data_IF_233045637669
#
_entry.id   IF_233045637669
#
_cell.length_a   1.000
_cell.length_b   1.000
_cell.length_c   1.000
_cell.angle_alpha   90.00
_cell.angle_beta   90.00
_cell.angle_gamma   90.00
#
_symmetry.space_group_name_H-M   'P 1'
#
loop_
_entity.id
_entity.type
_entity.pdbx_description
1 polymer ?
#
# COMPACT_ATOMS: atom_id res chain seq x y z
N UNK A 1 25.96 -43.18 -22.27
CA UNK A 1 24.66 -42.80 -21.92
C UNK A 1 24.16 -41.50 -22.08
N UNK A 2 23.26 -40.91 -23.11
CA UNK A 2 21.52 -40.27 -22.93
C UNK A 2 21.41 -39.61 -21.65
N UNK A 3 21.53 -38.45 -21.86
CA UNK A 3 20.47 -37.89 -22.33
C UNK A 3 19.83 -37.05 -21.05
N UNK A 4 20.00 -35.24 -21.32
CA UNK A 4 18.40 -34.40 -21.99
C UNK A 4 19.05 -32.96 -21.98
N UNK A 5 19.12 -31.45 -23.09
CA UNK A 5 18.17 -31.00 -23.08
C UNK A 5 18.35 -29.72 -22.33
N UNK A 6 19.15 -28.90 -22.17
CA UNK A 6 18.68 -27.53 -23.02
C UNK A 6 18.01 -26.72 -22.37
N UNK A 7 18.46 -25.57 -21.67
CA UNK A 7 17.67 -24.68 -21.83
C UNK A 7 18.47 -23.25 -21.89
N UNK A 8 18.47 -22.78 -23.15
CA UNK A 8 19.32 -21.30 -23.63
C UNK A 8 18.97 -20.19 -22.77
N UNK A 9 20.54 -19.75 -22.42
CA UNK A 9 20.64 -18.29 -21.82
C UNK A 9 20.41 -17.39 -22.77
N UNK A 10 18.96 -16.66 -22.81
CA UNK A 10 19.24 -15.24 -23.35
C UNK A 10 19.79 -13.90 -22.37
N UNK A 11 21.13 -14.15 -22.60
CA UNK A 11 21.56 -12.79 -22.15
C UNK A 11 20.88 -11.48 -23.55
N UNK A 12 19.85 -10.77 -22.84
CA UNK A 12 20.09 -9.40 -23.25
C UNK A 12 20.33 -8.55 -22.26
N UNK A 13 21.05 -7.71 -22.36
CA UNK A 13 20.87 -6.34 -21.25
C UNK A 13 19.61 -5.42 -21.83
N UNK A 14 18.75 -5.58 -20.76
CA UNK A 14 17.79 -4.35 -21.00
C UNK A 14 18.49 -2.67 -21.00
N UNK A 15 18.61 -1.76 -21.86
CA UNK A 15 18.85 -0.74 -22.01
C UNK A 15 17.43 -0.17 -22.03
N UNK A 16 16.49 -0.01 -21.16
CA UNK A 16 15.33 0.93 -21.33
C UNK A 16 15.57 2.29 -22.25
N UNK A 17 15.22 2.10 -23.74
CA UNK A 17 15.44 3.08 -24.55
C UNK A 17 13.70 3.45 -24.48
N UNK A 18 13.38 4.63 -24.10
CA UNK A 18 12.06 5.14 -24.21
C UNK A 18 11.80 5.95 -25.99
N UNK A 19 11.38 4.86 -26.60
CA UNK A 19 10.63 5.43 -27.89
C UNK A 19 9.28 5.67 -27.82
N UNK A 20 8.77 6.53 -28.39
CA UNK A 20 7.54 6.92 -28.48
C UNK A 20 7.21 8.22 -27.27
N UNK A 21 7.49 9.55 -27.34
CA UNK A 21 7.01 10.57 -26.90
C UNK A 21 5.70 11.11 -27.88
N UNK A 22 4.73 10.67 -27.50
CA UNK A 22 4.04 11.46 -28.27
C UNK A 22 3.35 12.51 -27.78
N UNK A 23 2.87 13.91 -27.76
CA UNK A 23 2.67 15.12 -28.01
C UNK A 23 1.22 14.91 -27.94
N UNK A 24 0.62 14.54 -26.86
CA UNK A 24 -0.71 14.54 -26.58
C UNK A 24 -1.33 16.20 -25.97
N UNK A 25 -2.34 16.83 -26.62
CA UNK A 25 -3.05 17.92 -26.44
C UNK A 25 -3.37 17.97 -25.19
N UNK A 26 -3.30 19.58 -24.93
CA UNK A 26 -3.55 19.50 -22.94
C UNK A 26 -5.09 19.89 -22.60
N UNK A 27 -5.91 19.15 -22.81
CA UNK A 27 -7.16 18.91 -22.26
C UNK A 27 -7.15 17.94 -20.95
N UNK A 28 -6.38 16.98 -20.50
CA UNK A 28 -6.78 16.48 -19.67
C UNK A 28 -5.26 15.74 -18.95
N UNK A 29 -4.48 16.61 -18.69
CA UNK A 29 -3.35 16.31 -17.73
C UNK A 29 -3.20 15.63 -16.74
N UNK A 30 -4.28 15.69 -16.00
CA UNK A 30 -4.68 15.11 -14.46
C UNK A 30 -4.94 13.66 -14.42
N UNK A 31 -5.52 13.42 -15.75
CA UNK A 31 -6.53 12.28 -15.56
C UNK A 31 -7.69 11.94 -14.47
N UNK A 32 -8.42 13.54 -14.21
CA UNK A 32 -9.70 13.41 -14.10
C UNK A 32 -10.81 13.12 -14.94
N UNK A 33 -11.67 12.44 -14.51
CA UNK A 33 -13.26 12.65 -14.98
C UNK A 33 -13.37 13.75 -15.12
N UNK A 34 -14.15 14.36 -15.89
CA UNK A 34 -14.80 16.27 -16.15
C UNK A 34 -14.99 16.69 -14.69
N UNK A 35 -14.61 17.40 -13.88
CA UNK A 35 -15.21 18.05 -12.46
C UNK A 35 -14.19 19.13 -12.24
N UNK A 36 -13.94 20.39 -12.63
CA UNK A 36 -13.76 21.53 -11.97
C UNK A 36 -12.17 21.80 -11.94
N UNK A 37 -11.67 22.65 -12.14
CA UNK A 37 -9.84 23.02 -12.39
C UNK A 37 -9.59 23.67 -11.01
N UNK A 38 -8.40 23.57 -10.87
CA UNK A 38 -7.25 24.05 -9.94
C UNK A 38 -6.08 23.20 -9.59
N UNK A 39 -5.44 24.36 -10.00
CA UNK A 39 -3.70 23.99 -10.00
C UNK A 39 -2.81 24.69 -8.46
N UNK A 40 -2.04 24.16 -8.19
CA UNK A 40 -1.25 24.50 -7.11
C UNK A 40 0.21 24.17 -7.42
N UNK A 41 0.89 25.01 -7.22
CA UNK A 41 2.44 24.59 -8.06
C UNK A 41 3.26 25.03 -6.69
N UNK A 42 4.24 24.01 -6.75
CA UNK A 42 5.25 24.08 -5.49
C UNK A 42 6.36 23.38 -6.14
N UNK A 43 7.91 24.34 -5.79
CA UNK A 43 9.05 23.57 -6.49
C UNK A 43 10.14 22.90 -4.91
N UNK A 44 11.09 22.32 -5.23
CA UNK A 44 11.82 21.91 -4.13
C UNK A 44 12.79 21.09 -5.20
N UNK A 45 14.01 20.79 -4.03
CA UNK A 45 15.58 20.69 -4.39
C UNK A 45 15.70 19.04 -4.64
N UNK A 46 17.04 18.87 -5.41
CA UNK A 46 17.39 17.52 -5.86
C UNK A 46 17.41 16.62 -5.08
N UNK A 47 17.39 15.28 -5.63
CA UNK A 47 17.28 14.13 -4.54
C UNK A 47 18.38 12.96 -4.51
N UNK A 48 19.44 13.77 -5.09
CA UNK A 48 20.37 12.04 -5.29
C UNK A 48 21.58 12.38 -3.82
N UNK A 49 20.94 12.60 -2.97
CA UNK A 49 21.52 12.49 -1.43
C UNK A 49 20.89 11.30 -0.86
N UNK A 50 19.71 11.58 -0.83
CA UNK A 50 18.53 10.51 -0.59
C UNK A 50 19.01 8.82 -1.02
N UNK A 51 18.84 9.30 -2.47
CA UNK A 51 19.19 8.27 -3.27
C UNK A 51 20.64 7.05 -2.76
N UNK A 52 21.62 7.68 -2.53
CA UNK A 52 22.62 7.29 -2.19
C UNK A 52 22.75 6.56 -0.85
N UNK A 53 22.16 7.04 0.22
CA UNK A 53 21.80 7.00 0.94
C UNK A 53 20.60 5.16 1.46
N UNK A 54 20.20 5.43 0.13
CA UNK A 54 18.72 3.80 0.15
C UNK A 54 19.41 2.86 -0.62
N UNK A 55 20.53 3.38 -1.77
CA UNK A 55 21.13 2.46 -2.13
C UNK A 55 22.16 1.62 -1.17
N UNK A 56 22.78 1.98 -0.24
CA UNK A 56 23.69 1.79 0.92
C UNK A 56 22.82 1.11 1.91
N UNK A 57 21.14 1.66 2.13
CA UNK A 57 20.72 0.84 3.72
C UNK A 57 20.24 -0.30 2.83
N UNK A 58 19.94 -0.29 1.62
CA UNK A 58 19.37 -1.64 1.12
C UNK A 58 20.17 -2.86 0.75
N UNK A 59 21.62 -2.48 0.38
CA UNK A 59 22.93 -3.54 0.58
C UNK A 59 22.78 -4.31 1.66
N UNK A 60 22.50 -4.13 3.25
CA UNK A 60 22.51 -4.54 4.15
C UNK A 60 21.33 -5.83 4.00
N UNK A 61 20.11 -4.96 4.08
CA UNK A 61 18.64 -5.67 4.32
C UNK A 61 18.21 -7.09 3.54
N UNK A 62 18.87 -6.18 1.87
CA UNK A 62 17.92 -6.81 1.10
C UNK A 62 19.19 -8.50 0.67
N UNK A 63 20.41 -8.67 1.50
CA UNK A 63 21.49 -9.43 1.43
C UNK A 63 20.96 -10.57 2.10
N UNK A 64 19.82 -10.74 2.91
CA UNK A 64 19.14 -11.59 3.91
C UNK A 64 18.04 -12.38 3.02
N UNK A 65 17.06 -11.72 1.90
CA UNK A 65 16.07 -11.81 1.18
C UNK A 65 16.19 -13.03 -0.08
N UNK A 66 17.22 -13.13 -1.04
CA UNK A 66 17.19 -13.28 -1.76
C UNK A 66 19.24 -13.63 -1.34
N UNK A 67 19.31 -15.68 -1.62
CA UNK A 67 20.90 -15.89 -1.89
C UNK A 67 21.07 -15.53 -3.41
N UNK A 68 22.55 -14.97 -3.77
CA UNK A 68 23.49 -14.96 -4.32
C UNK A 68 23.21 -13.24 -4.87
N UNK A 69 24.62 -13.48 -6.47
CA UNK A 69 24.48 -12.49 -7.12
C UNK A 69 23.05 -11.54 -8.31
N UNK A 70 22.33 -11.62 -7.23
CA UNK A 70 21.23 -10.72 -7.76
C UNK A 70 21.15 -9.24 -7.67
N UNK A 71 21.58 -8.95 -6.74
CA UNK A 71 21.40 -7.89 -6.67
C UNK A 71 21.17 -6.79 -7.75
N UNK A 72 22.61 -6.89 -8.71
CA UNK A 72 22.54 -5.86 -9.83
C UNK A 72 21.00 -5.71 -10.92
N UNK A 73 20.16 -6.32 -10.32
CA UNK A 73 19.02 -7.04 -11.04
C UNK A 73 18.14 -6.25 -9.95
N UNK A 74 18.23 -5.68 -9.11
CA UNK A 74 17.33 -5.27 -7.93
C UNK A 74 17.24 -4.57 -7.53
N UNK A 75 18.38 -3.69 -8.10
CA UNK A 75 18.63 -1.81 -7.68
C UNK A 75 19.29 -1.27 -9.00
N UNK A 76 18.43 -1.15 -10.15
CA UNK A 76 19.43 -0.78 -11.14
C UNK A 76 19.47 0.63 -10.99
N UNK A 77 20.41 1.49 -11.91
CA UNK A 77 20.75 2.81 -11.81
C UNK A 77 19.40 3.22 -11.69
N UNK A 78 19.55 4.76 -10.77
CA UNK A 78 18.46 5.88 -11.01
C UNK A 78 19.06 6.52 -12.18
N UNK A 79 17.71 6.86 -12.95
CA UNK A 79 18.15 7.90 -13.72
C UNK A 79 17.72 9.33 -13.35
N UNK A 80 18.84 10.37 -13.30
CA UNK A 80 17.83 11.63 -13.26
C UNK A 80 16.87 12.08 -14.18
N UNK A 81 15.54 12.22 -13.57
CA UNK A 81 14.40 12.45 -13.96
C UNK A 81 13.98 14.06 -13.82
N UNK A 82 14.64 15.14 -13.05
CA UNK A 82 14.40 15.94 -13.46
C UNK A 82 13.43 17.04 -14.13
N UNK A 83 12.73 17.05 -14.32
CA UNK A 83 11.74 17.79 -15.36
C UNK A 83 11.13 16.92 -16.32
N UNK A 84 11.31 15.49 -16.43
CA UNK A 84 10.59 14.52 -16.87
C UNK A 84 9.04 13.90 -16.64
N UNK A 85 8.28 13.86 -17.69
CA UNK A 85 6.73 12.81 -16.71
C UNK A 85 6.70 11.93 -18.15
N UNK A 86 5.92 11.05 -17.17
CA UNK A 86 5.03 9.70 -18.48
C UNK A 86 4.00 9.90 -18.07
N UNK A 87 2.86 10.01 -19.60
CA UNK A 87 1.89 9.76 -19.26
C UNK A 87 0.59 8.98 -20.01
N UNK A 88 -0.01 8.08 -19.29
CA UNK A 88 -1.05 6.72 -19.93
C UNK A 88 -2.36 7.50 -19.81
N UNK A 89 -3.11 6.66 -21.21
CA UNK A 89 -4.30 6.95 -21.41
C UNK A 89 -5.50 6.65 -20.20
N UNK A 90 -6.18 7.78 -19.75
CA UNK A 90 -7.18 7.74 -18.83
C UNK A 90 -6.61 7.88 -17.43
N UNK A 91 -5.10 7.89 -16.85
CA UNK A 91 -4.53 8.05 -15.97
C UNK A 91 -3.95 9.57 -15.93
N UNK A 92 -3.30 10.40 -17.13
CA UNK A 92 -2.66 11.32 -16.96
C UNK A 92 -1.30 11.68 -16.88
N UNK A 93 -0.59 12.30 -16.28
CA UNK A 93 0.46 12.10 -16.00
C UNK A 93 1.41 11.74 -14.97
N UNK A 94 2.45 11.66 -14.73
CA UNK A 94 3.21 11.09 -13.80
C UNK A 94 4.21 11.99 -13.62
N UNK A 95 4.85 12.86 -12.58
CA UNK A 95 5.84 13.70 -12.47
C UNK A 95 6.94 13.57 -10.62
N UNK A 96 7.59 13.39 -11.17
CA UNK A 96 9.12 13.29 -9.84
C UNK A 96 8.47 14.73 -8.63
N UNK A 97 7.81 15.79 -9.07
CA UNK A 97 7.35 16.65 -8.43
C UNK A 97 5.57 16.92 -8.00
N UNK A 98 5.15 16.11 -8.16
CA UNK A 98 3.80 16.22 -7.74
C UNK A 98 2.89 15.78 -6.13
N UNK A 99 3.57 15.00 -5.98
CA UNK A 99 3.76 14.37 -4.70
C UNK A 99 2.79 13.26 -4.63
N UNK A 100 2.20 13.37 -5.85
CA UNK A 100 1.70 11.86 -6.57
C UNK A 100 2.02 10.63 -6.77
N UNK A 101 3.28 10.91 -7.27
CA UNK A 101 4.44 9.83 -8.08
C UNK A 101 5.77 9.78 -6.90
N UNK A 102 6.47 8.77 -6.83
CA UNK A 102 7.30 8.54 -6.16
C UNK A 102 7.98 8.65 -6.67
N UNK A 103 9.59 9.65 -6.72
CA UNK A 103 10.11 10.61 -7.19
C UNK A 103 11.61 10.32 -7.47
N UNK A 104 11.74 8.79 -7.20
CA UNK A 104 13.46 7.81 -7.89
C UNK A 104 12.70 7.20 -9.05
N UNK A 105 11.26 6.72 -9.54
CA UNK A 105 11.22 5.96 -10.28
C UNK A 105 9.23 5.92 -11.28
N UNK A 106 9.18 6.76 -12.17
CA UNK A 106 8.15 6.76 -12.92
C UNK A 106 7.49 5.50 -13.12
N UNK A 107 6.21 5.23 -12.57
CA UNK A 107 5.59 4.09 -12.51
C UNK A 107 6.06 3.14 -14.77
N UNK A 108 5.69 2.06 -14.52
CA UNK A 108 5.74 1.15 -15.72
C UNK A 108 4.34 1.05 -16.24
N UNK A 109 4.20 0.78 -17.72
CA UNK A 109 2.84 0.96 -18.11
C UNK A 109 1.82 0.15 -17.63
N UNK A 110 0.53 0.70 -17.73
CA UNK A 110 -0.47 -0.01 -17.05
C UNK A 110 -0.89 -1.47 -17.52
N UNK A 111 -0.22 -1.84 -18.70
CA UNK A 111 0.19 -2.96 -19.44
C UNK A 111 1.07 -4.11 -18.37
N UNK A 112 2.04 -3.54 -18.32
CA UNK A 112 3.09 -4.48 -17.96
C UNK A 112 2.75 -4.87 -16.15
N UNK A 113 2.08 -3.38 -15.58
CA UNK A 113 1.76 -3.33 -13.84
C UNK A 113 0.74 -4.35 -13.87
N UNK A 114 -0.48 -4.45 -14.90
CA UNK A 114 -1.18 -5.47 -15.51
C UNK A 114 -2.63 -5.79 -14.07
N UNK A 115 -3.03 -4.60 -13.73
CA UNK A 115 -4.26 -4.22 -12.32
C UNK A 115 -4.79 -4.75 -12.85
N UNK A 116 -5.20 -5.73 -12.34
CA UNK A 116 -6.79 -6.17 -11.98
C UNK A 116 -7.95 -5.77 -10.84
N UNK A 117 -9.11 -5.64 -11.12
CA UNK A 117 -9.80 -5.45 -9.59
C UNK A 117 -10.87 -6.43 -9.64
N UNK A 118 -10.95 -7.17 -9.02
CA UNK A 118 -11.87 -8.07 -8.52
C UNK A 118 -13.04 -7.54 -7.09
N UNK A 119 -13.83 -7.93 -7.61
CA UNK A 119 -14.92 -7.19 -7.10
C UNK A 119 -15.52 -8.46 -6.47
N UNK A 120 -15.99 -8.76 -5.09
CA UNK A 120 -16.69 -9.53 -4.01
C UNK A 120 -18.00 -8.82 -3.54
N UNK A 121 -18.61 -9.55 -3.51
CA UNK A 121 -19.87 -9.65 -2.20
C UNK A 121 -20.54 -10.27 -2.09
N UNK A 122 -21.46 -10.46 -1.06
CA UNK A 122 -21.99 -11.87 -0.69
C UNK A 122 -22.60 -12.60 -1.74
N UNK A 123 -23.38 -11.50 -3.38
CA UNK A 123 -24.23 -12.39 -4.57
C UNK A 123 -22.83 -12.95 -4.81
N UNK A 124 -21.65 -12.67 -4.77
CA UNK A 124 -20.46 -13.04 -5.84
C UNK A 124 -19.60 -13.66 -4.69
N UNK A 125 -18.87 -14.27 -3.37
CA UNK A 125 -18.51 -14.64 -2.71
C UNK A 125 -17.58 -15.43 -3.52
N UNK A 126 -17.57 -16.48 -4.29
CA UNK A 126 -17.02 -17.26 -4.79
C UNK A 126 -16.35 -16.93 -6.31
N UNK A 127 -16.78 -16.54 -7.11
CA UNK A 127 -16.42 -15.57 -8.46
C UNK A 127 -16.43 -14.26 -8.51
N UNK A 128 -15.54 -13.36 -8.60
CA UNK A 128 -15.57 -12.06 -8.54
C UNK A 128 -16.07 -11.48 -9.69
N UNK A 129 -16.59 -10.54 -9.65
CA UNK A 129 -17.12 -9.87 -10.86
C UNK A 129 -15.46 -8.95 -11.35
N UNK A 130 -14.87 -8.94 -12.57
CA UNK A 130 -13.95 -8.21 -12.87
C UNK A 130 -13.99 -7.08 -13.28
N UNK A 131 -13.87 -6.08 -12.80
CA UNK A 131 -14.19 -4.44 -12.72
C UNK A 131 -12.77 -3.59 -13.66
N UNK A 132 -12.81 -2.89 -14.79
CA UNK A 132 -12.06 -2.15 -15.31
C UNK A 132 -12.06 -0.48 -14.79
N UNK A 133 -10.96 -0.05 -14.87
CA UNK A 133 -10.87 2.04 -14.60
C UNK A 133 -11.26 1.98 -15.47
N UNK A 134 -11.15 1.76 -16.92
CA UNK A 134 -10.93 2.69 -18.38
C UNK A 134 -12.46 3.74 -18.29
N UNK A 135 -12.76 4.58 -18.51
CA UNK A 135 -13.69 5.32 -18.93
C UNK A 135 -15.21 4.37 -19.75
N UNK A 136 -16.21 4.48 -19.28
CA UNK A 136 -17.17 3.86 -20.34
C UNK A 136 -17.65 1.77 -19.35
N UNK A 137 -16.48 1.48 -18.98
CA UNK A 137 -16.43 0.05 -18.42
C UNK A 137 -17.50 -0.32 -17.23
N UNK A 138 -17.03 0.92 -16.47
CA UNK A 138 -18.57 0.75 -15.19
C UNK A 138 -19.90 1.27 -15.62
N UNK A 139 -20.50 0.50 -15.26
CA UNK A 139 -21.82 0.61 -16.06
C UNK A 139 -23.43 0.24 -15.30
N UNK A 140 -24.32 0.59 -15.70
CA UNK A 140 -25.77 0.17 -14.52
C UNK A 140 -26.09 -1.04 -14.16
N UNK A 141 -25.69 -2.37 -14.57
CA UNK A 141 -25.43 -3.60 -14.70
C UNK A 141 -25.08 -4.44 -13.15
N UNK A 142 -24.23 -3.21 -12.89
CA UNK A 142 -23.19 -3.67 -11.58
C UNK A 142 -24.52 -3.21 -10.32
N UNK A 143 -25.22 -4.25 -10.26
CA UNK A 143 -26.16 -4.90 -9.18
C UNK A 143 -25.30 -4.25 -7.76
N UNK A 144 -24.29 -4.84 -7.66
CA UNK A 144 -23.38 -4.90 -6.22
C UNK A 144 -23.50 -3.09 -5.56
N UNK A 145 -23.60 -2.30 -6.54
CA UNK A 145 -23.47 -0.77 -6.25
C UNK A 145 -25.06 0.15 -6.34
N UNK A 146 -25.85 -0.49 -6.76
CA UNK A 146 -27.56 -0.11 -6.58
C UNK A 146 -27.82 0.65 -5.08
N UNK A 147 -27.13 -0.17 -4.03
CA UNK A 147 -27.59 0.42 -2.50
C UNK A 147 -26.47 0.81 -2.13
N UNK A 148 -26.53 1.20 -1.36
CA UNK A 148 -25.31 2.13 -0.26
C UNK A 148 -24.93 1.09 0.53
N UNK A 149 -23.35 0.96 0.63
CA UNK A 149 -22.55 -0.41 1.46
C UNK A 149 -21.69 0.42 1.64
N UNK A 150 -20.67 -0.39 2.66
CA UNK A 150 -19.37 0.05 2.29
C UNK A 150 -18.57 -0.60 1.33
N UNK A 151 -17.47 0.23 0.88
CA UNK A 151 -16.55 -0.12 0.12
C UNK A 151 -15.14 -0.62 0.51
N UNK A 152 -14.59 -1.62 0.38
CA UNK A 152 -13.35 -2.07 1.02
C UNK A 152 -12.41 -2.83 0.25
N UNK A 153 -10.91 -2.01 -0.12
CA UNK A 153 -10.42 -2.36 -1.56
C UNK A 153 -9.27 -3.20 -0.50
N UNK A 154 -8.58 -4.27 -0.71
CA UNK A 154 -7.42 -4.97 -0.54
C UNK A 154 -6.36 -5.08 -0.99
N UNK A 155 -5.18 -4.60 -0.98
CA UNK A 155 -3.72 -4.16 -2.24
C UNK A 155 -2.62 -5.14 -1.43
N UNK A 156 -2.39 -5.64 -1.96
CA UNK A 156 -1.67 -7.34 -1.45
C UNK A 156 -0.15 -6.28 -1.49
N UNK A 157 0.89 -6.36 -1.11
CA UNK A 157 2.44 -6.42 -0.68
C UNK A 157 3.21 -6.30 -2.08
N UNK A 158 4.54 -6.66 -2.10
CA UNK A 158 5.53 -6.88 -3.34
C UNK A 158 5.83 -8.20 -2.54
N UNK A 159 6.04 -9.22 -3.94
CA UNK A 159 6.30 -10.56 -3.84
C UNK A 159 5.06 -11.44 -2.75
N UNK A 160 3.49 -10.47 -2.58
CA UNK A 160 2.73 -10.93 -1.69
C UNK A 160 1.77 -11.62 -2.26
N UNK A 161 1.33 -12.60 -2.62
CA UNK A 161 0.36 -13.42 -3.46
C UNK A 161 -0.99 -12.84 -2.79
N UNK A 162 -1.84 -12.37 -4.11
CA UNK A 162 -3.49 -11.94 -3.59
C UNK A 162 -4.23 -12.95 -3.29
N UNK A 163 -3.76 -14.28 -3.04
CA UNK A 163 -4.80 -14.91 -2.46
C UNK A 163 -4.67 -15.24 -0.97
N UNK A 164 -3.68 -14.52 -0.30
CA UNK A 164 -2.98 -14.27 0.97
C UNK A 164 -4.80 -13.30 1.29
N UNK A 165 -5.45 -12.77 0.83
CA UNK A 165 -6.38 -11.70 1.26
C UNK A 165 -7.62 -12.50 1.18
N UNK A 166 -8.17 -13.61 0.91
CA UNK A 166 -9.37 -14.58 0.57
C UNK A 166 -9.92 -14.69 1.94
N UNK A 167 -9.26 -15.28 2.80
CA UNK A 167 -9.47 -15.19 4.42
C UNK A 167 -10.32 -13.77 4.54
N UNK A 168 -9.66 -12.95 4.41
CA UNK A 168 -9.93 -11.11 5.03
C UNK A 168 -11.36 -10.86 4.27
N UNK A 169 -10.99 -11.07 2.60
CA UNK A 169 -12.54 -10.81 2.12
C UNK A 169 -13.37 -11.62 2.34
N UNK A 170 -13.20 -13.11 2.99
CA UNK A 170 -14.29 -13.95 3.27
C UNK A 170 -14.97 -13.34 4.86
N UNK A 171 -14.54 -13.36 5.60
CA UNK A 171 -14.66 -12.56 6.64
C UNK A 171 -15.20 -10.99 6.67
N UNK A 172 -14.70 -10.45 6.14
CA UNK A 172 -15.49 -8.90 5.92
C UNK A 172 -17.13 -9.40 4.92
N UNK A 173 -17.54 -10.16 4.15
CA UNK A 173 -18.49 -10.14 3.85
C UNK A 173 -19.48 -11.28 5.02
N UNK A 174 -18.96 -11.74 5.71
CA UNK A 174 -19.44 -12.69 7.11
C UNK A 174 -20.06 -11.65 7.64
N UNK A 175 -19.15 -10.40 8.22
CA UNK A 175 -19.19 -9.80 9.22
C UNK A 175 -20.09 -8.48 8.46
N UNK A 176 -20.90 -8.09 7.68
CA UNK A 176 -21.39 -7.27 6.99
C UNK A 176 -21.58 -6.62 5.48
N UNK A 177 -22.76 -6.00 5.29
CA UNK A 177 -23.06 -5.81 3.49
C UNK A 177 -22.27 -5.66 3.33
N UNK A 178 -20.97 -5.79 2.51
CA UNK A 178 -19.95 -4.71 1.76
C UNK A 178 -19.84 -5.53 0.81
N UNK A 179 -18.78 -4.15 -0.11
CA UNK A 179 -18.51 -4.67 -1.48
C UNK A 179 -17.49 -4.75 -1.39
N UNK A 180 -15.74 -5.52 -1.77
CA UNK A 180 -15.00 -6.13 -1.31
C UNK A 180 -14.39 -5.96 -2.75
N UNK A 181 -12.88 -5.17 -3.21
CA UNK A 181 -12.16 -4.86 -4.26
C UNK A 181 -10.34 -5.65 -4.15
N UNK A 182 -10.47 -6.72 -4.53
CA UNK A 182 -9.25 -6.83 -4.32
C UNK A 182 -8.56 -6.30 -5.79
N UNK A 183 -7.45 -5.80 -5.08
CA UNK A 183 -6.47 -5.05 -6.35
C UNK A 183 -5.21 -5.57 -6.82
N UNK A 184 -5.37 -7.03 -7.78
CA UNK A 184 -4.23 -7.84 -8.46
C UNK A 184 -2.98 -6.74 -9.43
N UNK A 185 -2.51 -6.48 -8.66
CA UNK A 185 -0.99 -5.74 -9.70
C UNK A 185 0.03 -6.70 -9.87
N UNK A 186 -0.28 -7.45 -10.31
CA UNK A 186 0.81 -8.90 -10.23
C UNK A 186 2.29 -8.53 -10.96
N UNK A 187 1.92 -7.74 -12.21
CA UNK A 187 3.42 -7.46 -12.91
C UNK A 187 3.87 -6.03 -12.29
N UNK A 188 3.45 -5.20 -11.59
CA UNK A 188 4.55 -4.52 -10.56
C UNK A 188 4.46 -5.18 -9.11
N UNK A 189 3.87 -6.17 -8.93
CA UNK A 189 3.77 -6.44 -7.18
C UNK A 189 5.05 -7.78 -7.50
N UNK A 190 4.90 -8.23 -8.48
CA UNK A 190 6.12 -9.61 -8.58
C UNK A 190 7.06 -9.05 -9.78
N UNK A 191 7.57 -7.66 -9.42
CA UNK A 191 8.98 -7.06 -10.48
C UNK A 191 10.04 -7.15 -9.22
N UNK A 192 10.63 -8.19 -9.60
CA UNK A 192 12.03 -8.20 -8.88
C UNK A 192 12.88 -6.75 -8.10
N UNK A 193 12.47 -6.25 -9.76
CA UNK A 193 13.50 -5.01 -8.98
C UNK A 193 12.12 -3.86 -8.18
N UNK A 194 12.71 -3.62 -6.84
CA UNK A 194 12.06 -3.38 -5.64
C UNK A 194 11.81 -1.69 -6.06
N UNK A 195 12.87 -1.11 -6.58
CA UNK A 195 12.72 1.14 -6.78
C UNK A 195 11.35 0.96 -7.91
N UNK A 196 11.33 0.04 -8.73
CA UNK A 196 10.39 0.21 -9.91
C UNK A 196 8.72 0.12 -9.43
N UNK A 197 8.78 -1.38 -8.67
CA UNK A 197 7.64 -1.76 -7.74
C UNK A 197 7.20 -1.16 -6.78
N UNK A 198 8.00 -0.04 -6.29
CA UNK A 198 7.73 1.21 -5.53
C UNK A 198 7.04 2.28 -6.24
N UNK A 199 7.65 2.37 -7.36
CA UNK A 199 7.16 3.43 -8.64
C UNK A 199 5.90 3.30 -8.68
N UNK A 200 5.69 1.91 -8.99
CA UNK A 200 4.70 1.43 -9.64
C UNK A 200 2.86 1.33 -8.40
N UNK A 201 3.24 1.51 -7.37
CA UNK A 201 2.39 2.14 -6.46
C UNK A 201 1.47 3.19 -6.91
N UNK A 202 2.36 4.09 -7.14
CA UNK A 202 1.75 5.63 -7.74
C UNK A 202 0.28 5.31 -8.99
N UNK A 203 0.95 4.50 -10.11
CA UNK A 203 0.16 3.99 -10.60
C UNK A 203 -1.04 3.27 -10.44
N UNK A 204 -0.93 2.08 -9.09
CA UNK A 204 -2.31 1.39 -8.58
C UNK A 204 -3.11 2.36 -8.21
N UNK A 205 -2.63 3.14 -7.42
CA UNK A 205 -3.51 4.28 -6.72
C UNK A 205 -4.08 5.15 -7.44
N UNK A 206 -3.34 5.72 -8.66
CA UNK A 206 -4.29 6.14 -9.53
C UNK A 206 -5.23 5.20 -9.93
N UNK A 207 -5.30 4.25 -11.23
CA UNK A 207 -6.16 3.67 -11.30
C UNK A 207 -7.31 3.04 -10.30
N UNK A 208 -7.08 3.23 -8.69
CA UNK A 208 -8.13 3.04 -8.39
C UNK A 208 -9.07 4.12 -8.26
N UNK A 209 -8.29 5.39 -8.40
CA UNK A 209 -9.06 6.73 -8.07
C UNK A 209 -10.01 6.94 -9.13
N UNK A 210 -9.22 6.86 -10.38
CA UNK A 210 -10.41 6.71 -11.46
C UNK A 210 -11.58 5.42 -11.79
N UNK A 211 -11.24 4.35 -11.02
CA UNK A 211 -12.39 3.58 -10.94
C UNK A 211 -13.35 3.93 -9.89
N UNK A 212 -13.14 4.05 -8.62
CA UNK A 212 -13.84 5.15 -7.73
C UNK A 212 -14.25 6.42 -8.49
N UNK A 213 -13.83 7.27 -8.95
CA UNK A 213 -14.56 8.16 -9.65
C UNK A 213 -15.62 7.86 -10.87
N UNK A 214 -15.21 6.60 -11.80
CA UNK A 214 -16.38 6.00 -12.58
C UNK A 214 -17.54 5.41 -12.28
N UNK A 215 -17.44 4.86 -11.01
CA UNK A 215 -18.53 4.42 -9.82
C UNK A 215 -19.19 5.58 -8.94
N UNK A 216 -18.57 6.78 -8.46
CA UNK A 216 -18.79 7.60 -8.38
C UNK A 216 -20.10 8.41 -9.34
N UNK A 217 -19.48 8.49 -10.49
CA UNK A 217 -20.24 9.27 -11.60
C UNK A 217 -22.06 8.02 -11.75
N UNK A 218 -21.16 6.66 -12.19
CA UNK A 218 -22.65 6.07 -12.23
C UNK A 218 -23.22 5.75 -11.76
N UNK A 219 -22.87 5.53 -10.44
CA UNK A 219 -23.62 5.20 -8.73
C UNK A 219 -23.60 6.48 -7.96
N UNK A 220 -23.89 7.91 -8.33
CA UNK A 220 -23.68 8.75 -7.27
C UNK A 220 -24.71 9.16 -5.85
N UNK A 221 -25.87 8.10 -5.81
CA UNK A 221 -26.66 8.33 -4.76
C UNK A 221 -26.09 7.34 -3.89
N UNK A 222 -25.17 6.29 -4.04
CA UNK A 222 -24.58 4.78 -3.28
C UNK A 222 -23.31 4.82 -3.14
N UNK A 223 -22.36 5.31 -3.96
CA UNK A 223 -21.34 5.04 -3.65
C UNK A 223 -20.79 6.73 -3.12
N UNK A 224 -20.22 6.90 -2.08
CA UNK A 224 -19.50 7.70 -1.00
C UNK A 224 -18.24 7.59 -0.83
N UNK A 225 -17.40 8.40 -0.67
CA UNK A 225 -15.88 8.53 -0.78
C UNK A 225 -15.66 8.21 0.77
N UNK A 226 -16.91 8.74 1.60
CA UNK A 226 -16.46 8.18 2.92
C UNK A 226 -16.54 7.04 3.39
N UNK A 227 -17.57 6.18 2.77
CA UNK A 227 -17.90 4.70 3.05
C UNK A 227 -16.67 4.27 2.28
N UNK A 228 -15.47 4.35 2.07
CA UNK A 228 -14.58 3.82 1.62
C UNK A 228 -13.68 3.36 2.52
N UNK A 229 -12.99 2.18 2.46
CA UNK A 229 -11.82 1.89 3.11
C UNK A 229 -10.93 1.25 2.56
N UNK A 230 -9.88 1.39 2.85
CA UNK A 230 -8.72 1.09 1.83
C UNK A 230 -7.69 0.17 2.65
N UNK A 231 -7.38 -0.84 2.69
CA UNK A 231 -6.41 -1.95 3.85
C UNK A 231 -5.44 -2.15 2.34
N UNK A 232 -4.23 -1.62 3.05
CA UNK A 232 -2.88 -2.17 2.32
C UNK A 232 -1.76 -2.79 2.95
N UNK A 233 -0.97 -3.49 2.16
CA UNK A 233 0.14 -4.13 3.12
C UNK A 233 1.02 -4.06 2.51
N UNK A 234 2.61 -3.74 3.14
CA UNK A 234 3.50 -3.53 2.10
C UNK A 234 3.80 -2.53 1.73
N UNK A 235 4.53 -2.77 0.24
CA UNK A 235 4.23 -1.58 -0.75
C UNK A 235 2.73 -1.38 -1.38
N UNK A 236 1.57 -2.39 -1.09
CA UNK A 236 0.86 -2.40 -1.18
C UNK A 236 -0.48 -1.26 -0.11
N UNK A 237 0.31 -0.97 1.05
CA UNK A 237 0.45 0.02 1.97
C UNK A 237 0.11 1.48 1.50
N UNK A 238 0.96 1.98 0.61
CA UNK A 238 1.53 3.00 0.06
C UNK A 238 0.65 3.17 -1.22
N UNK A 239 0.25 2.55 -1.74
CA UNK A 239 -0.96 3.02 -3.04
C UNK A 239 -2.01 3.88 -2.45
N UNK A 240 -2.90 3.34 -1.19
CA UNK A 240 -3.84 3.85 -0.35
C UNK A 240 -3.51 5.96 -0.59
N UNK A 241 -2.55 6.54 -0.09
CA UNK A 241 -1.80 7.73 -0.08
C UNK A 241 -2.31 8.21 -1.44
N UNK A 242 -1.47 7.43 -2.32
CA UNK A 242 -1.91 8.23 -4.09
C UNK A 242 -2.99 8.01 -4.31
N UNK A 243 -3.97 6.84 -4.22
CA UNK A 243 -5.30 7.11 -4.29
C UNK A 243 -5.94 8.00 -3.98
N UNK A 244 -5.78 8.34 -2.70
CA UNK A 244 -6.32 9.59 -1.93
C UNK A 244 -6.24 10.82 -1.98
N UNK A 245 -5.10 11.22 -2.19
CA UNK A 245 -4.36 12.18 -2.47
C UNK A 245 -4.68 12.92 -3.91
N UNK A 246 -5.16 11.47 -5.30
CA UNK A 246 -5.04 11.88 -6.81
C UNK A 246 -7.01 11.90 -6.21
N UNK A 247 -7.56 11.48 -5.24
CA UNK A 247 -9.59 11.42 -5.55
C UNK A 247 -9.55 12.55 -4.99
N UNK A 248 -8.84 13.44 -4.29
CA UNK A 248 -9.33 14.46 -3.51
C UNK A 248 -8.81 15.90 -4.25
N UNK A 249 -7.87 15.23 -5.39
CA UNK A 249 -7.44 16.52 -6.00
C UNK A 249 -8.86 16.69 -7.14
N UNK A 250 -9.09 15.69 -7.95
CA UNK A 250 -10.08 15.32 -8.81
C UNK A 250 -11.46 15.42 -8.29
N UNK A 251 -11.65 15.61 -7.13
CA UNK A 251 -13.28 15.64 -6.85
C UNK A 251 -13.45 16.11 -5.55
N UNK A 252 -12.61 17.09 -4.73
CA UNK A 252 -12.45 17.51 -3.45
C UNK A 252 -12.72 16.34 -2.29
N UNK A 253 -13.29 14.85 -2.46
CA UNK A 253 -13.56 13.91 -1.48
C UNK A 253 -12.37 13.35 -0.90
N UNK A 254 -12.52 13.22 0.34
CA UNK A 254 -11.75 12.52 0.94
C UNK A 254 -12.80 11.68 1.57
N UNK A 255 -11.42 10.23 1.78
CA UNK A 255 -12.15 8.95 1.63
C UNK A 255 -12.25 8.59 3.48
N UNK A 256 -12.87 7.71 3.50
CA UNK A 256 -13.30 7.35 4.90
C UNK A 256 -12.33 6.47 5.95
N UNK A 257 -11.53 5.78 5.15
CA UNK A 257 -10.74 5.07 6.07
C UNK A 257 -9.34 4.62 5.39
N UNK A 258 -7.96 4.56 6.22
CA UNK A 258 -7.01 4.01 5.48
C UNK A 258 -6.27 2.44 6.54
N UNK A 259 -6.33 1.45 6.26
CA UNK A 259 -5.35 0.82 7.53
C UNK A 259 -4.31 0.11 6.59
N UNK A 260 -3.06 0.76 7.34
CA UNK A 260 -1.95 0.30 6.56
C UNK A 260 -1.22 -0.80 7.05
N UNK A 261 -1.25 -1.61 6.87
CA UNK A 261 -0.67 -2.28 7.43
C UNK A 261 1.02 -2.92 7.19
N UNK A 262 1.91 -2.56 7.97
CA UNK A 262 3.47 -2.46 7.90
C UNK A 262 4.04 -1.40 6.47
N UNK A 263 3.31 -0.57 6.40
CA UNK A 263 3.82 0.23 5.52
C UNK A 263 5.51 0.33 4.77
N UNK A 264 5.45 0.02 3.82
CA UNK A 264 6.96 0.18 3.10
C UNK A 264 7.72 1.32 3.75
N UNK A 265 8.61 1.03 4.20
CA UNK A 265 9.49 2.17 4.49
C UNK A 265 10.78 2.56 3.48
N UNK A 266 11.18 1.96 2.67
CA UNK A 266 12.46 2.24 1.82
C UNK A 266 12.05 3.30 0.92
N UNK A 267 12.47 3.56 0.30
CA UNK A 267 11.86 5.22 -1.06
C UNK A 267 11.23 5.88 -0.77
N UNK A 268 9.97 5.49 0.57
CA UNK A 268 8.81 6.17 1.03
C UNK A 268 9.62 7.35 2.10
N UNK A 269 10.06 6.60 2.92
CA UNK A 269 10.43 7.34 4.30
C UNK A 269 11.89 8.71 3.54
N UNK A 270 12.21 8.28 2.54
CA UNK A 270 13.75 8.72 2.15
C UNK A 270 13.12 10.46 1.25
N UNK A 271 12.16 10.13 0.38
CA UNK A 271 11.16 11.06 -0.51
C UNK A 271 10.19 12.01 0.37
N UNK A 272 9.81 11.22 1.67
CA UNK A 272 8.69 12.23 2.18
C UNK A 272 7.17 12.00 1.28
N UNK A 273 7.58 10.90 0.38
CA UNK A 273 5.77 10.71 -0.33
C UNK A 273 5.72 9.25 0.21
N UNK A 274 4.70 9.32 0.97
CA UNK A 274 4.01 8.12 1.92
C UNK A 274 2.83 8.28 1.97
N UNK A 275 1.43 6.99 2.34
CA UNK A 275 0.44 7.60 2.98
C UNK A 275 0.43 8.19 4.39
N UNK A 276 -0.19 8.81 4.36
CA UNK A 276 -0.32 9.52 5.88
C UNK A 276 -1.76 9.96 6.38
N UNK A 277 -2.02 10.40 7.99
CA UNK A 277 -3.05 10.40 8.45
C UNK A 277 -4.06 11.72 7.60
N UNK A 278 -3.28 12.86 6.56
CA UNK A 278 -3.84 13.87 6.08
C UNK A 278 -4.64 12.52 4.87
N UNK A 279 -4.44 11.79 4.63
CA UNK A 279 -5.12 11.45 3.42
C UNK A 279 -6.36 10.49 3.67
N UNK A 280 -6.71 10.29 4.21
CA UNK A 280 -8.49 9.82 5.35
C UNK A 280 -9.02 10.68 6.10
N UNK A 281 -9.95 10.06 6.39
CA UNK A 281 -11.07 10.77 7.49
C UNK A 281 -10.55 9.90 9.09
N UNK A 282 -10.03 8.80 8.52
CA UNK A 282 -8.87 7.98 9.71
C UNK A 282 -8.20 6.83 9.13
N UNK A 283 -6.87 6.70 9.73
CA UNK A 283 -5.69 6.38 9.53
C UNK A 283 -5.07 5.59 10.74
N UNK A 284 -5.11 4.09 10.46
CA UNK A 284 -4.74 3.04 11.68
C UNK A 284 -3.67 2.12 11.18
N UNK A 285 -2.25 1.85 11.23
CA UNK A 285 -1.06 1.86 11.32
C UNK A 285 -0.63 0.74 12.27
N UNK A 286 -0.46 -0.52 11.44
CA UNK A 286 0.21 -1.76 12.33
C UNK A 286 1.20 -1.53 11.66
N UNK A 287 3.13 -1.60 12.94
CA UNK A 287 3.98 -1.32 12.41
C UNK A 287 4.56 -2.45 13.50
N UNK A 288 5.16 -3.37 12.56
CA UNK A 288 5.43 -5.16 12.89
C UNK A 288 6.94 -5.20 12.83
N UNK A 289 7.55 -4.40 11.81
CA UNK A 289 9.34 -4.76 11.37
C UNK A 289 9.70 -3.16 11.66
N UNK A 290 9.04 -2.30 11.83
CA UNK A 290 10.04 -0.72 12.27
C UNK A 290 11.01 -0.25 13.15
N UNK A 291 11.30 -1.54 14.08
CA UNK A 291 12.32 -1.70 15.00
C UNK A 291 13.52 -1.65 14.66
N UNK A 292 14.58 -0.60 14.44
CA UNK A 292 15.94 -0.56 14.12
C UNK A 292 16.63 -1.93 14.86
N UNK A 293 17.34 -2.56 13.97
CA UNK A 293 18.48 -3.68 14.67
C UNK A 293 19.87 -3.71 13.68
N UNK A 294 20.27 -2.76 14.40
CA UNK A 294 21.87 -2.25 13.79
C UNK A 294 22.90 -4.09 13.56
N UNK A 295 22.82 -4.69 12.06
CA UNK A 295 23.52 -3.30 11.14
C UNK A 295 22.28 -3.19 10.61
N UNK A 296 20.90 -3.58 10.56
CA UNK A 296 20.12 -4.00 9.23
C UNK A 296 19.23 -2.79 9.56
N UNK A 297 18.61 -2.20 8.75
CA UNK A 297 17.81 -1.20 8.50
C UNK A 297 16.36 -1.85 8.29
N UNK A 298 15.06 -0.93 8.59
CA UNK A 298 13.86 -1.24 8.97
C UNK A 298 13.37 -1.42 7.63
N UNK A 299 11.99 -2.70 7.26
CA UNK A 299 11.42 -2.93 6.10
C UNK A 299 10.45 -1.99 6.17
N UNK A 300 9.79 -1.68 7.03
CA UNK A 300 8.56 -0.81 7.51
C UNK A 300 8.96 -0.02 8.09
N UNK A 301 7.65 1.34 8.16
CA UNK A 301 7.79 2.62 8.29
C UNK A 301 7.94 2.22 10.08
N UNK A 302 8.42 3.10 10.10
CA UNK A 302 8.57 3.16 12.02
C UNK A 302 8.47 4.25 12.69
N UNK A 303 8.25 5.32 11.80
CA UNK A 303 7.37 6.61 12.23
C UNK A 303 6.43 6.40 12.07
N UNK A 304 5.59 7.51 13.52
CA UNK A 304 4.14 7.78 13.14
C UNK A 304 3.33 8.17 11.82
N UNK A 305 2.78 7.93 11.41
CA UNK A 305 1.91 8.20 10.47
C UNK A 305 0.34 8.05 10.02
N UNK A 306 -0.19 7.30 11.09
CA UNK A 306 -1.49 7.37 11.31
C UNK A 306 -2.08 8.14 12.07
N UNK A 307 -3.41 8.47 12.08
CA UNK A 307 -4.53 8.58 13.26
C UNK A 307 -4.13 7.76 14.86
N UNK A 308 -3.51 6.69 14.24
CA UNK A 308 -3.20 5.96 15.47
C UNK A 308 -2.54 5.07 14.69
N UNK A 309 -1.53 4.98 15.33
CA UNK A 309 0.33 3.65 14.92
C UNK A 309 0.09 2.74 16.37
N UNK A 310 -0.07 1.74 16.03
CA UNK A 310 0.26 0.22 16.91
C UNK A 310 1.60 -0.11 16.59
N UNK A 311 2.29 -0.49 17.25
CA UNK A 311 3.48 -0.76 17.56
C UNK A 311 3.26 -2.93 18.71
N UNK A 312 2.73 -3.30 18.18
CA UNK A 312 2.93 -4.87 18.80
C UNK A 312 4.53 -5.49 18.62
N UNK A 313 4.18 -5.87 19.90
CA UNK A 313 5.80 -6.12 20.53
C UNK A 313 7.13 -5.32 20.07
N UNK A 314 6.47 -3.80 20.07
CA UNK A 314 7.46 -2.85 20.10
C UNK A 314 7.94 -2.30 18.33
N UNK A 315 7.15 -3.06 17.44
CA UNK A 315 7.42 -3.25 16.12
C UNK A 315 9.29 -3.93 15.84
N UNK A 316 9.47 -4.80 16.90
CA UNK A 316 10.37 -5.11 17.05
C UNK A 316 10.19 -6.98 16.52
N UNK A 317 11.15 -7.61 16.82
CA UNK A 317 11.16 -9.10 16.56
C UNK A 317 9.75 -9.83 16.88
N UNK A 318 9.04 -10.25 15.81
CA UNK A 318 7.43 -10.55 16.19
C UNK A 318 7.45 -11.92 17.04
N UNK A 319 6.63 -12.30 18.20
CA UNK A 319 6.37 -14.14 18.47
C UNK A 319 6.24 -14.83 17.24
N UNK A 320 7.29 -16.22 17.28
CA UNK A 320 6.86 -17.08 16.18
C UNK A 320 7.88 -17.09 15.32
N UNK A 321 8.56 -16.23 15.40
CA UNK A 321 9.60 -15.45 13.68
C UNK A 321 10.62 -16.36 14.52
N UNK A 322 11.30 -17.01 13.77
CA UNK A 322 12.54 -17.88 14.14
C UNK A 322 14.22 -17.29 13.15
N UNK A 323 14.48 -16.74 13.98
CA UNK A 323 15.89 -16.16 13.26
C UNK A 323 15.59 -14.76 12.84
N UNK A 324 16.54 -13.83 12.95
CA UNK A 324 16.06 -12.51 11.63
C UNK A 324 15.33 -12.41 10.54
N UNK A 325 14.36 -13.14 10.42
CA UNK A 325 13.47 -13.37 9.00
C UNK A 325 12.21 -12.61 9.02
N UNK A 326 12.89 -11.30 8.18
CA UNK A 326 12.17 -9.94 7.80
C UNK A 326 10.86 -10.13 8.05
N UNK A 327 10.97 -11.40 6.50
CA UNK A 327 9.39 -11.88 6.04
C UNK A 327 8.48 -12.19 7.00
N UNK A 328 8.93 -12.92 7.81
CA UNK A 328 7.73 -13.66 8.93
C UNK A 328 7.15 -11.94 9.68
N UNK A 329 7.93 -11.27 10.55
CA UNK A 329 7.84 -10.19 10.94
C UNK A 329 6.85 -9.41 10.13
N UNK A 330 7.16 -9.13 9.00
CA UNK A 330 6.72 -8.52 7.76
C UNK A 330 4.91 -9.26 7.45
N UNK A 331 4.86 -10.20 7.03
CA UNK A 331 3.38 -10.66 7.28
C UNK A 331 2.75 -10.95 8.38
N UNK A 332 3.10 -10.41 9.87
CA UNK A 332 2.05 -10.15 11.13
C UNK A 332 1.31 -8.74 10.64
N UNK A 333 1.33 -7.47 10.02
CA UNK A 333 0.83 -6.64 9.77
C UNK A 333 -0.17 -7.24 8.93
N UNK A 334 -0.28 -8.25 8.07
CA UNK A 334 -1.38 -8.70 7.93
C UNK A 334 -2.31 -9.80 8.53
N UNK A 335 -1.88 -10.64 8.95
CA UNK A 335 -1.85 -11.63 9.86
C UNK A 335 -2.47 -11.16 10.90
N UNK A 336 -1.94 -9.78 11.38
CA UNK A 336 -2.82 -9.23 12.72
C UNK A 336 -3.70 -8.69 12.61
N UNK A 337 -4.17 -8.23 11.39
CA UNK A 337 -5.06 -7.19 10.60
C UNK A 337 -6.43 -8.34 10.72
N UNK A 338 -5.93 -9.12 9.60
CA UNK A 338 -6.93 -10.48 9.49
C UNK A 338 -7.58 -11.47 10.70
N UNK A 339 -6.72 -11.38 11.91
CA UNK A 339 -7.14 -12.15 13.10
C UNK A 339 -7.92 -11.01 13.78
N UNK A 340 -7.96 -9.89 13.35
CA UNK A 340 -8.71 -8.81 14.14
C UNK A 340 -10.18 -8.85 14.14
N UNK A 341 -10.13 -9.33 12.61
CA UNK A 341 -11.77 -9.48 12.12
C UNK A 341 -12.41 -10.92 12.43
N UNK A 342 -11.11 -12.30 12.44
CA UNK A 342 -11.86 -13.64 12.48
C UNK A 342 -11.58 -14.26 13.92
N UNK A 343 -11.07 -14.26 14.92
CA UNK A 343 -11.14 -14.05 16.31
C UNK A 343 -12.04 -13.66 17.53
N UNK A 344 -12.66 -14.24 17.83
CA UNK A 344 -13.63 -14.17 19.14
C UNK A 344 -13.28 -14.47 20.06
N UNK A 345 -11.99 -14.52 20.78
CA UNK A 345 -12.05 -15.53 21.85
C UNK A 345 -10.81 -13.91 22.39
N UNK A 346 -10.23 -13.26 22.15
CA UNK A 346 -9.74 -12.24 22.87
C UNK A 346 -9.75 -10.89 21.43
N UNK A 347 -9.29 -9.73 22.03
CA UNK A 347 -9.78 -8.79 21.52
C UNK A 347 -7.70 -7.99 21.26
N UNK A 348 -7.30 -7.42 20.53
CA UNK A 348 -5.82 -6.84 20.33
C UNK A 348 -5.89 -5.34 21.25
N UNK A 349 -6.30 -5.61 22.12
CA UNK A 349 -6.20 -4.06 23.21
C UNK A 349 -5.10 -3.10 23.07
N UNK A 350 -5.21 -2.26 23.06
CA UNK A 350 -3.65 -1.43 23.11
C UNK A 350 -3.63 -0.43 24.18
N UNK A 351 -2.72 -0.08 24.58
CA UNK A 351 -2.14 1.21 25.61
C UNK A 351 -1.25 2.33 24.58
N UNK A 352 -1.73 3.43 25.65
CA UNK A 352 -0.61 4.90 24.68
C UNK A 352 -0.01 4.27 25.71
N UNK A 353 1.62 5.28 24.56
CA UNK A 353 2.76 5.39 24.80
C UNK A 353 3.04 6.64 25.18
N UNK A 354 3.37 7.22 26.62
CA UNK A 354 3.77 8.50 26.96
C UNK A 354 4.83 8.55 26.57
N UNK A 355 6.00 7.91 26.39
CA UNK A 355 7.72 8.06 26.06
C UNK A 355 7.61 8.86 24.55
N UNK A 356 6.52 8.50 23.81
CA UNK A 356 6.75 8.15 21.91
C UNK A 356 7.58 7.46 21.68
N UNK A 357 7.91 7.40 20.09
CA UNK A 357 8.27 6.74 19.36
C UNK A 357 9.86 5.84 20.07
N UNK A 358 10.34 7.17 20.48
CA UNK A 358 11.78 6.42 21.33
C UNK A 358 11.47 5.52 22.89
N UNK A 359 10.48 5.43 23.27
CA UNK A 359 10.32 4.78 24.27
C UNK A 359 9.79 3.41 23.74
N UNK A 360 9.15 3.50 22.72
CA UNK A 360 8.90 2.03 22.01
C UNK A 360 9.74 1.12 21.59
N UNK A 361 10.93 1.98 21.21
CA UNK A 361 12.08 1.44 20.42
C UNK A 361 12.65 0.81 21.69
N UNK A 362 12.60 1.48 22.87
CA UNK A 362 13.36 1.21 24.09
C UNK A 362 12.55 -0.01 24.82
N UNK A 363 10.98 0.11 24.68
CA UNK A 363 10.69 -1.13 25.31
C UNK A 363 9.89 -0.38 26.77
N UNK A 364 10.23 0.83 26.63
CA UNK A 364 9.90 1.18 28.34
C UNK A 364 8.82 2.54 28.10
N UNK A 365 7.79 2.27 27.44
CA UNK A 365 6.34 2.65 27.38
C UNK A 365 6.07 2.91 28.93
N UNK A 366 6.22 4.27 29.48
CA UNK A 366 5.39 4.66 30.53
C UNK A 366 3.96 4.45 30.67
N UNK A 367 3.03 4.85 31.43
CA UNK A 367 1.52 4.89 31.30
C UNK A 367 1.51 6.60 30.57
N UNK A 368 0.80 5.84 29.90
CA UNK A 368 0.43 7.36 29.17
C UNK A 368 -1.14 7.75 29.23
N UNK A 369 -1.84 9.11 29.18
CA UNK A 369 -3.03 9.39 29.33
C UNK A 369 -3.69 9.45 28.32
N UNK A 370 -3.89 8.91 27.13
CA UNK A 370 -4.51 8.73 26.23
C UNK A 370 -5.42 7.65 26.28
N UNK A 371 -6.45 7.40 25.65
CA UNK A 371 -7.61 5.82 25.80
C UNK A 371 -6.87 5.10 25.16
N UNK A 372 -7.50 3.84 25.31
CA UNK A 372 -6.98 2.47 25.07
C UNK A 372 -7.34 2.00 23.49
N UNK A 373 -6.74 1.60 22.54
CA UNK A 373 -6.72 1.22 21.13
C UNK A 373 -7.36 0.04 20.99
N UNK A 374 -7.93 -0.55 19.89
CA UNK A 374 -8.21 -1.80 19.51
C UNK A 374 -7.40 -1.62 17.82
N UNK A 375 -6.19 -2.94 17.79
CA UNK A 375 -5.71 -2.88 17.02
C UNK A 375 -6.11 -3.61 15.88
N UNK A 376 -6.49 -3.07 14.78
CA UNK A 376 -7.19 -3.42 13.22
C UNK A 376 -8.29 -3.52 12.99
N UNK A 377 -9.00 -4.45 12.74
CA UNK A 377 -10.50 -4.01 12.12
C UNK A 377 -11.48 -3.15 13.11
N UNK A 378 -11.21 -3.25 14.33
CA UNK A 378 -12.27 -2.43 15.14
C UNK A 378 -11.59 -1.09 15.47
N UNK A 379 -10.50 -0.91 15.48
CA UNK A 379 -9.68 0.64 15.73
C UNK A 379 -9.97 1.63 15.49
N UNK A 380 -11.54 1.97 14.50
CA UNK A 380 -12.37 3.31 14.31
C UNK A 380 -13.04 3.27 15.16
N UNK A 381 -13.41 2.32 16.28
CA UNK A 381 -14.46 1.99 17.35
C UNK A 381 -13.98 2.50 18.91
N UNK A 382 -12.23 2.23 18.53
CA UNK A 382 -12.08 2.89 19.80
C UNK A 382 -11.36 3.99 19.64
N UNK A 383 -11.37 4.78 21.54
CA UNK A 383 -10.70 5.88 21.69
C UNK A 383 -9.61 6.63 21.95
N UNK A 384 -8.58 5.26 21.25
CA UNK A 384 -7.04 5.40 21.56
C UNK A 384 -6.49 5.71 20.56
N UNK A 385 -5.37 6.59 20.47
CA UNK A 385 -4.89 7.56 19.32
C UNK A 385 -3.78 7.78 19.29
N UNK A 386 -2.96 8.14 18.47
CA UNK A 386 -1.42 8.69 18.22
C UNK A 386 -0.55 7.43 18.66
N UNK A 387 0.43 7.47 19.33
CA UNK A 387 1.37 5.88 19.58
C UNK A 387 0.66 5.12 20.68
N UNK A 388 0.14 3.64 20.12
CA UNK A 388 -0.03 2.74 21.22
C UNK A 388 0.78 1.32 20.74
N UNK A 389 0.76 0.85 21.99
CA UNK A 389 1.62 -0.34 21.91
C UNK A 389 1.16 -1.86 22.57
N UNK A 390 0.86 -2.66 22.35
CA UNK A 390 0.31 -4.14 22.72
C UNK A 390 1.31 -5.32 22.33
N UNK A 391 0.68 -6.27 23.51
CA UNK A 391 1.89 -7.90 23.32
C UNK A 391 0.89 -8.42 22.18
N UNK A 392 1.62 -9.59 21.51
CA UNK A 392 1.13 -10.72 21.10
C UNK A 392 1.63 -11.96 21.00
N UNK A 393 0.79 -13.15 21.18
CA UNK A 393 1.71 -14.27 21.00
C UNK A 393 1.74 -15.18 19.70
N UNK A 394 2.85 -16.13 19.74
CA UNK A 394 2.97 -16.63 18.37
C UNK A 394 2.29 -17.56 17.72
N UNK A 395 1.24 -18.10 18.23
CA UNK A 395 0.25 -18.93 17.74
C UNK A 395 -0.78 -18.42 17.18
N UNK A 396 -1.73 -18.16 15.92
CA UNK A 396 -2.47 -18.35 15.34
C UNK A 396 -3.31 -17.42 15.99
N UNK A 397 -4.49 -16.46 15.87
CA UNK A 397 -5.59 -15.77 16.43
C UNK A 397 -4.94 -14.60 17.54
N UNK A 398 -3.23 -14.83 17.65
CA UNK A 398 -2.63 -13.32 18.47
C UNK A 398 -2.80 -12.83 19.20
N UNK A 399 -4.40 -12.32 19.84
CA UNK A 399 -4.23 -11.46 20.97
C UNK A 399 -4.06 -12.41 22.06
N UNK A 400 -3.73 -11.31 23.23
CA UNK A 400 -4.02 -12.18 24.80
C UNK A 400 -4.72 -11.94 25.50
N UNK A 401 -5.19 -12.98 26.31
CA UNK A 401 -6.59 -12.71 26.76
C UNK A 401 -6.58 -12.19 28.02
#
# INVERSE_FOLDING_TARGET
MKGQHAFAVLLLGATVFYTGAKTVQADNLDGCLPAGTGVIRGSGETPEGKVARFAAAISGALRTLLPGDIWDKILPKIVDTSGDRVCYDYLGCFSATDGLTVPVSFPSSPTSVNTKFELYSRSNSQVAVLLDYKPGSVNKALNQFKQRKPLKFLVPGWLDPAFVRLPTIKALLEKEDVNVILVKWNGGAFNINYIQAAGDTALVGRQMSVLVQNLMSVFPNTVNALDIHVIGDSLGAQAPGFFAKHLKKCTGKIIGRISANEAAAPLFEDTGVFVSYKDAKFVDVIHTTGGSMFPVREIGMFQPIGHVDFYPNNAKRQPGCLLPNFSCGHTHGTFYYQASITNTDCRFTSTPCAGGIAAVQQGNCGAGTGGNGEMGYYSINATGRGIQTLKTKALPGYCIT
#
